data_IF_918475917790
#
_entry.id   IF_918475917790
#
_cell.length_a   1.000
_cell.length_b   1.000
_cell.length_c   1.000
_cell.angle_alpha   90.00
_cell.angle_beta   90.00
_cell.angle_gamma   90.00
#
_symmetry.space_group_name_H-M   'P 1'
#
loop_
_entity.id
_entity.type
_entity.pdbx_description
1 polymer ?
#
# COMPACT_ATOMS: atom_id res chain seq x y z
N UNK A 1 -11.10 1.56 11.73
CA UNK A 1 -11.54 1.09 10.88
C UNK A 1 -12.06 0.09 10.43
N UNK A 2 -13.07 -0.39 9.93
CA UNK A 2 -13.95 -1.50 10.13
C UNK A 2 -13.77 -2.28 8.23
N UNK A 3 -12.93 -3.13 8.18
CA UNK A 3 -13.30 -4.03 6.57
C UNK A 3 -14.00 -5.05 6.61
N UNK A 4 -15.25 -4.96 5.89
CA UNK A 4 -16.33 -5.68 5.48
C UNK A 4 -16.38 -6.87 4.79
N UNK A 5 -16.72 -7.61 4.99
CA UNK A 5 -17.10 -9.09 4.06
C UNK A 5 -18.94 -8.91 3.85
N UNK A 6 -18.81 -8.32 2.25
CA UNK A 6 -20.44 -7.87 1.78
C UNK A 6 -20.39 -9.30 0.93
N UNK A 7 -22.06 -9.60 1.29
CA UNK A 7 -22.61 -10.94 0.94
C UNK A 7 -24.06 -10.31 0.56
N UNK A 8 -24.51 -11.26 -0.59
CA UNK A 8 -26.15 -11.42 -0.85
C UNK A 8 -26.79 -11.14 0.49
N UNK A 9 -26.55 -11.48 1.25
CA UNK A 9 -27.06 -11.50 2.86
C UNK A 9 -26.93 -10.79 3.76
N UNK A 10 -25.62 -10.34 3.85
CA UNK A 10 -24.91 -9.57 5.00
C UNK A 10 -23.72 -9.01 4.88
N UNK A 11 -23.48 -7.70 5.67
CA UNK A 11 -22.44 -7.16 6.04
C UNK A 11 -21.82 -7.37 7.12
N UNK A 12 -20.63 -7.93 6.94
CA UNK A 12 -20.02 -9.00 8.51
C UNK A 12 -18.50 -7.95 8.71
N UNK A 13 -17.94 -7.42 9.89
CA UNK A 13 -17.13 -6.83 9.97
C UNK A 13 -16.34 -8.18 10.34
N UNK A 14 -14.86 -7.87 9.39
CA UNK A 14 -13.83 -8.89 9.11
C UNK A 14 -12.32 -8.80 10.04
N UNK A 15 -12.23 -7.01 9.95
CA UNK A 15 -11.00 -6.82 10.36
C UNK A 15 -11.39 -5.67 11.00
N UNK A 16 -10.46 -4.64 12.28
CA UNK A 16 -10.73 -3.37 12.91
C UNK A 16 -9.10 -3.15 12.42
N UNK A 17 -9.53 -2.15 11.46
CA UNK A 17 -7.62 -1.76 11.62
C UNK A 17 -7.29 -0.38 12.23
N UNK A 18 -6.42 -0.86 13.26
CA UNK A 18 -5.89 0.14 13.94
C UNK A 18 -3.91 -0.37 13.67
N UNK A 19 -3.83 1.59 13.08
CA UNK A 19 -2.49 1.81 12.51
C UNK A 19 -1.68 2.92 13.70
N UNK A 20 -1.25 1.91 14.19
CA UNK A 20 -0.51 2.54 15.89
C UNK A 20 -1.02 4.14 16.37
N UNK A 21 -0.37 4.75 16.05
CA UNK A 21 -0.43 6.61 16.23
C UNK A 21 -1.13 6.79 15.22
N UNK A 22 -1.05 6.45 14.11
CA UNK A 22 -1.64 6.58 12.58
C UNK A 22 -3.37 6.94 12.54
N UNK A 23 -4.11 7.99 12.91
CA UNK A 23 -5.27 8.20 12.76
C UNK A 23 -5.98 8.64 11.83
N UNK A 24 -7.10 7.63 11.55
CA UNK A 24 -7.86 7.95 10.49
C UNK A 24 -8.56 9.32 10.59
N UNK A 25 -9.03 10.16 9.73
CA UNK A 25 -9.66 11.91 9.99
C UNK A 25 -11.34 11.07 10.68
N UNK A 26 -11.84 11.81 11.25
CA UNK A 26 -13.09 11.77 12.13
C UNK A 26 -13.91 12.72 10.84
N UNK A 27 -15.17 12.06 11.56
CA UNK A 27 -16.47 12.36 11.06
C UNK A 27 -16.81 13.72 11.39
N UNK A 28 -16.56 14.05 12.76
CA UNK A 28 -16.71 15.61 13.16
C UNK A 28 -15.35 16.58 11.99
N UNK A 29 -14.31 16.76 12.09
CA UNK A 29 -13.21 16.81 11.48
C UNK A 29 -13.88 17.24 9.56
N UNK A 30 -14.02 16.10 9.00
CA UNK A 30 -14.71 15.77 7.72
C UNK A 30 -15.75 16.55 7.50
N UNK A 31 -17.36 16.57 8.41
CA UNK A 31 -18.20 17.18 8.22
C UNK A 31 -17.88 18.66 8.65
N UNK A 32 -16.80 19.30 9.08
CA UNK A 32 -16.53 20.62 9.61
C UNK A 32 -15.72 21.58 7.91
N UNK A 33 -14.78 20.35 7.88
CA UNK A 33 -13.58 21.21 7.22
C UNK A 33 -14.05 20.73 5.49
N UNK A 34 -14.71 19.49 5.19
CA UNK A 34 -15.46 19.42 3.92
C UNK A 34 -16.64 20.17 3.59
N UNK A 35 -17.40 20.96 4.37
CA UNK A 35 -18.48 21.21 3.73
C UNK A 35 -18.60 22.37 2.97
N UNK A 36 -19.90 22.20 1.88
CA UNK A 36 -19.56 23.01 0.81
C UNK A 36 -18.14 23.04 -0.31
N UNK A 37 -17.26 22.26 0.47
CA UNK A 37 -16.26 21.98 -1.20
C UNK A 37 -16.20 20.61 -1.67
N UNK A 38 -15.88 20.83 -3.00
CA UNK A 38 -15.98 19.51 -4.14
C UNK A 38 -14.93 18.88 -3.89
N UNK A 39 -13.46 19.66 -3.39
CA UNK A 39 -12.34 18.99 -3.00
C UNK A 39 -11.67 19.64 -1.98
N UNK A 40 -11.70 18.39 -0.85
CA UNK A 40 -10.98 18.48 0.24
C UNK A 40 -9.51 17.64 0.30
N UNK A 41 -8.99 17.27 -0.35
CA UNK A 41 -7.84 16.55 -0.36
C UNK A 41 -7.05 16.90 0.14
N UNK A 42 -6.39 18.03 -0.16
CA UNK A 42 -5.20 19.37 0.31
C UNK A 42 -5.49 19.87 1.83
N UNK A 43 -6.83 19.52 2.20
CA UNK A 43 -7.53 19.98 3.72
C UNK A 43 -7.16 18.92 4.49
N UNK A 44 -7.24 17.94 4.06
CA UNK A 44 -7.26 16.10 4.40
C UNK A 44 -5.40 15.81 5.34
N UNK A 45 -4.67 16.74 3.44
CA UNK A 45 -3.16 16.87 3.70
C UNK A 45 -2.83 17.57 4.57
N UNK A 46 -3.59 18.38 4.62
CA UNK A 46 -2.60 19.69 5.93
C UNK A 46 -2.90 18.93 7.03
N UNK A 47 -3.52 17.98 7.84
CA UNK A 47 -3.86 17.42 8.79
C UNK A 47 -2.70 16.42 9.38
N UNK A 48 -2.70 15.98 10.72
CA UNK A 48 -1.98 14.66 11.20
C UNK A 48 -2.84 13.35 10.76
N UNK A 49 -3.63 13.25 10.14
CA UNK A 49 -4.59 12.14 9.83
C UNK A 49 -3.43 11.18 8.69
N UNK A 50 -4.25 9.65 8.46
CA UNK A 50 -4.28 9.43 7.29
C UNK A 50 -4.83 10.09 6.15
N UNK A 51 -4.27 10.25 5.11
CA UNK A 51 -4.62 11.12 4.02
C UNK A 51 -5.54 10.14 2.72
N UNK A 52 -4.51 8.83 2.69
CA UNK A 52 -5.11 7.79 1.64
C UNK A 52 -4.71 6.54 2.29
N UNK A 53 -5.22 5.33 2.03
CA UNK A 53 -4.46 4.24 2.22
C UNK A 53 -5.02 3.09 1.28
N UNK A 54 -4.38 1.74 1.27
CA UNK A 54 -4.89 0.61 0.23
C UNK A 54 -5.34 -0.64 1.41
N UNK A 55 -5.73 -1.41 0.99
CA UNK A 55 -6.08 -2.67 1.70
C UNK A 55 -5.69 -3.87 0.97
N UNK A 56 -4.88 -4.49 0.55
CA UNK A 56 -4.62 -6.03 -0.18
C UNK A 56 -4.47 -7.31 1.04
N UNK A 57 -5.49 -8.37 0.64
CA UNK A 57 -5.12 -9.32 0.90
C UNK A 57 -4.85 -10.77 -0.04
N UNK A 58 -4.17 -11.20 0.98
CA UNK A 58 -3.43 -12.57 0.62
C UNK A 58 -4.11 -13.59 1.51
N UNK A 59 -4.40 -15.00 1.55
CA UNK A 59 -4.42 -15.99 2.85
C UNK A 59 -3.44 -15.64 3.63
N UNK A 60 -2.24 -15.32 3.51
CA UNK A 60 -1.47 -15.42 4.26
C UNK A 60 -1.54 -13.94 4.77
N UNK A 61 -1.32 -13.30 4.22
CA UNK A 61 -1.41 -11.92 5.28
C UNK A 61 -2.01 -10.54 4.62
N UNK A 62 -2.42 -9.49 5.41
CA UNK A 62 -2.82 -8.30 4.70
C UNK A 62 -1.31 -7.13 4.37
N UNK A 63 -1.79 -6.58 3.33
CA UNK A 63 -0.84 -5.34 3.23
C UNK A 63 -1.23 -3.69 2.94
N UNK A 64 -0.95 -2.82 3.72
CA UNK A 64 -1.87 -1.76 3.86
C UNK A 64 -1.06 -0.30 3.54
N UNK A 65 -0.67 -0.04 2.37
CA UNK A 65 -0.10 1.03 1.99
C UNK A 65 -0.78 1.76 2.38
N UNK A 66 -0.02 3.08 3.52
CA UNK A 66 -0.92 4.19 3.72
C UNK A 66 0.33 5.52 3.40
N UNK A 67 -0.74 7.07 3.38
CA UNK A 67 -0.03 8.24 3.34
C UNK A 67 -0.44 8.78 4.29
N UNK A 68 0.10 9.43 5.07
CA UNK A 68 0.12 10.67 6.30
C UNK A 68 1.15 12.24 5.38
N UNK A 69 0.31 13.02 5.56
CA UNK A 69 1.17 14.29 5.39
C UNK A 69 2.23 14.99 5.68
N UNK A 70 3.09 15.15 4.84
CA UNK A 70 4.55 15.53 5.59
C UNK A 70 5.05 14.49 6.21
N UNK A 71 4.89 13.32 5.38
CA UNK A 71 5.94 11.92 5.81
C UNK A 71 5.50 11.02 4.16
N UNK A 72 7.28 10.33 4.84
CA UNK A 72 7.70 9.30 3.56
C UNK A 72 6.19 8.07 3.86
N UNK A 73 5.75 7.63 2.77
CA UNK A 73 4.73 6.64 2.64
C UNK A 73 4.96 5.52 3.72
N UNK A 74 4.25 5.08 4.39
CA UNK A 74 4.39 4.20 5.14
C UNK A 74 3.33 2.73 4.90
N UNK A 75 4.03 1.32 4.88
CA UNK A 75 3.22 0.36 5.21
C UNK A 75 2.99 -0.57 6.34
N UNK A 76 1.81 -0.53 6.27
CA UNK A 76 1.44 -1.65 7.36
C UNK A 76 1.40 -3.19 6.84
N UNK A 77 2.10 -4.16 7.72
CA UNK A 77 1.80 -5.65 6.90
C UNK A 77 1.09 -6.21 8.64
N UNK A 78 0.26 -7.28 8.22
CA UNK A 78 -0.42 -7.98 9.19
C UNK A 78 0.09 -9.62 8.64
N UNK A 79 0.89 -10.06 9.49
CA UNK A 79 0.45 -11.93 9.53
C UNK A 79 -0.45 -12.72 9.68
N UNK A 80 -0.89 -13.13 9.12
CA UNK A 80 -2.51 -13.90 9.42
C UNK A 80 -2.78 -14.86 10.70
N UNK A 81 -0.94 -15.74 10.29
CA UNK A 81 -0.89 -17.10 10.99
C UNK A 81 -0.21 -16.86 12.18
N UNK A 82 0.23 -15.53 12.42
CA UNK A 82 1.22 -15.04 13.87
C UNK A 82 0.52 -14.14 14.43
N UNK A 83 -0.59 -13.74 13.91
CA UNK A 83 -1.55 -12.76 14.09
C UNK A 83 -0.66 -11.15 14.80
N UNK A 84 0.21 -11.17 13.64
CA UNK A 84 0.97 -9.94 14.11
C UNK A 84 0.82 -9.39 13.02
N UNK A 85 1.19 -7.54 13.69
CA UNK A 85 1.09 -6.34 12.41
C UNK A 85 2.61 -5.86 12.82
N UNK A 86 3.12 -5.03 11.85
CA UNK A 86 4.10 -4.57 11.54
C UNK A 86 4.08 -3.15 10.83
N UNK A 87 4.75 -2.01 11.25
CA UNK A 87 4.66 -0.72 10.35
C UNK A 87 6.13 -0.66 9.92
N UNK A 88 6.22 -0.19 8.54
CA UNK A 88 7.50 -0.09 8.07
C UNK A 88 7.60 1.03 7.61
N UNK A 89 8.43 1.89 7.98
CA UNK A 89 8.77 3.12 6.79
C UNK A 89 9.40 2.65 5.32
N UNK A 90 9.16 3.48 4.35
CA UNK A 90 9.58 3.87 3.08
C UNK A 90 11.05 2.80 2.77
N UNK A 91 11.81 3.49 4.02
CA UNK A 91 12.83 2.90 3.64
C UNK A 91 13.33 1.53 3.87
N UNK A 92 12.55 1.08 5.30
CA UNK A 92 12.54 -0.55 5.64
C UNK A 92 11.70 -1.09 5.05
N UNK A 93 10.65 -0.85 4.05
CA UNK A 93 10.35 -1.65 3.31
C UNK A 93 11.11 -1.56 1.69
N UNK A 94 11.65 -0.97 1.55
CA UNK A 94 12.58 -1.05 0.54
C UNK A 94 13.64 -2.52 0.88
N UNK A 95 14.30 -2.36 1.89
CA UNK A 95 15.31 -2.99 2.45
C UNK A 95 14.93 -4.21 1.99
N UNK A 96 13.38 -4.20 2.76
CA UNK A 96 12.74 -6.08 2.86
C UNK A 96 12.46 -6.57 1.31
N UNK A 97 11.77 -5.89 0.75
CA UNK A 97 11.78 -6.42 -0.59
C UNK A 97 13.07 -6.44 -1.74
N UNK A 98 14.14 -5.37 -1.49
CA UNK A 98 15.50 -6.17 -1.92
C UNK A 98 15.50 -5.81 -3.68
N UNK A 99 14.14 -4.82 -3.86
CA UNK A 99 13.40 -4.49 -5.62
C UNK A 99 14.75 -3.01 -5.62
N UNK A 100 14.45 -2.41 -4.83
CA UNK A 100 15.11 -0.89 -5.11
C UNK A 100 14.58 0.32 -5.87
N UNK A 101 12.79 -0.29 -6.30
CA UNK A 101 11.88 0.20 -6.44
C UNK A 101 10.49 0.03 -6.23
N UNK A 102 9.27 1.34 -6.28
CA UNK A 102 8.43 1.04 -5.35
C UNK A 102 7.31 0.15 -6.21
N UNK A 103 7.29 -1.10 -5.54
CA UNK A 103 5.82 -1.66 -6.64
C UNK A 103 4.39 -0.85 -5.92
N UNK A 104 3.65 -0.92 -7.10
CA UNK A 104 2.58 -0.26 -7.28
C UNK A 104 1.34 -1.70 -7.58
N UNK A 105 0.69 -1.30 -6.24
CA UNK A 105 -0.12 -3.00 -5.90
C UNK A 105 -1.18 -2.60 -7.33
N UNK A 106 -1.85 -3.70 -7.82
CA UNK A 106 -2.62 -3.64 -8.84
C UNK A 106 -3.99 -4.16 -8.63
N UNK A 107 -3.98 -5.52 -7.53
CA UNK A 107 -5.15 -6.61 -7.51
C UNK A 107 -3.93 -8.06 -6.59
N UNK A 108 -4.91 -8.73 -6.46
CA UNK A 108 -4.58 -9.42 -5.50
C UNK A 108 -4.86 -10.78 -5.74
N UNK A 109 -4.58 -12.12 -6.02
CA UNK A 109 -5.05 -13.64 -5.40
C UNK A 109 -5.10 -14.23 -3.89
N UNK A 110 -5.23 -15.36 -3.99
CA UNK A 110 -5.22 -15.64 -2.14
C UNK A 110 -3.71 -15.84 -2.11
N UNK A 111 -3.17 -16.11 -3.10
CA UNK A 111 -1.77 -16.97 -3.18
C UNK A 111 -0.51 -15.23 -3.06
N UNK A 112 -1.01 -14.32 -3.64
CA UNK A 112 0.32 -13.40 -3.94
C UNK A 112 -1.08 -11.82 -4.47
N UNK A 113 -0.02 -10.61 -3.97
CA UNK A 113 -0.09 -9.45 -4.67
C UNK A 113 0.39 -9.53 -5.74
N UNK A 114 -0.17 -8.92 -6.63
CA UNK A 114 0.38 -8.58 -8.15
C UNK A 114 0.44 -6.89 -8.12
N UNK A 115 1.64 -6.32 -8.70
CA UNK A 115 2.21 -5.40 -8.50
C UNK A 115 2.92 -4.70 -10.06
N UNK A 116 2.88 -3.54 -10.19
CA UNK A 116 3.16 -2.91 -11.21
C UNK A 116 4.41 -2.38 -10.73
N UNK A 117 5.74 -2.61 -11.10
CA UNK A 117 7.25 -1.81 -11.26
C UNK A 117 6.86 -0.62 -11.83
N UNK A 118 6.99 1.01 -11.49
CA UNK A 118 7.38 2.13 -11.95
C UNK A 118 8.71 2.19 -12.08
N UNK A 119 9.42 2.68 -13.22
CA UNK A 119 10.45 3.01 -13.63
C UNK A 119 10.15 4.46 -13.83
N UNK A 120 11.17 5.47 -13.17
CA UNK A 120 11.36 6.71 -13.24
C UNK A 120 12.85 6.72 -14.62
N UNK A 121 12.52 6.55 -15.39
CA UNK A 121 13.76 6.78 -16.42
C UNK A 121 14.95 7.87 -16.23
N UNK A 122 14.31 8.90 -15.87
CA UNK A 122 15.01 10.19 -15.19
C UNK A 122 16.20 9.86 -13.65
N UNK A 123 15.74 9.04 -13.09
CA UNK A 123 16.11 8.64 -11.75
C UNK A 123 17.27 7.22 -11.56
N UNK A 124 18.63 7.75 -11.78
CA UNK A 124 19.22 6.55 -11.69
C UNK A 124 19.43 6.26 -9.89
N UNK A 125 18.29 5.05 -10.54
CA UNK A 125 18.20 4.03 -9.10
C UNK A 125 18.70 2.91 -9.38
N UNK A 126 19.93 2.55 -8.46
CA UNK A 126 20.56 1.56 -8.20
C UNK A 126 19.78 -0.10 -8.09
N UNK A 127 19.66 -0.22 -8.65
CA UNK A 127 18.49 -1.85 -8.94
C UNK A 127 19.91 -2.75 -8.98
N UNK A 128 19.23 -3.64 -7.82
CA UNK A 128 20.04 -5.21 -7.26
C UNK A 128 20.04 -5.60 -7.33
N UNK A 129 18.85 -5.89 -7.61
CA UNK A 129 18.12 -7.31 -7.87
C UNK A 129 18.46 -7.80 -9.60
N UNK A 130 19.12 -8.49 -9.41
CA UNK A 130 19.52 -9.11 -10.95
C UNK A 130 18.47 -9.62 -11.75
N UNK A 131 17.43 -9.95 -11.33
CA UNK A 131 16.29 -10.40 -12.15
C UNK A 131 15.78 -9.58 -12.72
N UNK A 132 15.40 -8.63 -11.60
CA UNK A 132 14.73 -6.82 -12.39
C UNK A 132 15.46 -5.78 -13.07
N UNK A 133 16.59 -6.11 -12.99
CA UNK A 133 17.80 -5.49 -13.62
C UNK A 133 17.80 -6.08 -15.11
N UNK A 134 17.85 -7.00 -15.65
CA UNK A 134 17.85 -7.84 -16.50
C UNK A 134 16.48 -7.84 -17.39
N UNK A 135 15.52 -7.68 -16.68
CA UNK A 135 13.91 -7.92 -16.87
C UNK A 135 13.98 -6.52 -17.47
N UNK A 136 14.39 -5.00 -17.19
CA UNK A 136 14.47 -3.60 -17.45
C UNK A 136 15.39 -2.95 -18.25
N UNK A 137 17.27 -3.86 -18.57
CA UNK A 137 17.47 -3.81 -19.37
C UNK A 137 17.43 -4.28 -21.25
N UNK A 138 16.72 -5.48 -20.98
CA UNK A 138 15.89 -6.01 -21.92
C UNK A 138 14.57 -5.50 -22.29
N UNK A 139 13.82 -4.65 -21.72
CA UNK A 139 12.63 -3.88 -22.05
C UNK A 139 12.62 -3.28 -23.12
N UNK A 140 12.04 -3.17 -24.20
CA UNK A 140 11.38 -2.15 -25.33
C UNK A 140 9.89 -1.12 -24.54
N UNK A 141 10.26 -0.08 -25.43
CA UNK A 141 9.65 1.20 -25.07
C UNK A 141 8.04 0.73 -24.91
N UNK A 142 7.88 -0.26 -26.37
CA UNK A 142 6.78 -0.51 -26.52
C UNK A 142 6.15 -2.04 -25.54
N UNK A 143 7.10 -2.24 -24.98
CA UNK A 143 6.28 -3.50 -23.83
C UNK A 143 5.62 -3.33 -22.62
N UNK A 144 4.63 -4.53 -22.47
CA UNK A 144 4.18 -4.24 -21.40
C UNK A 144 4.91 -3.87 -19.79
N UNK A 145 4.29 -3.36 -18.72
CA UNK A 145 4.82 -2.96 -17.73
C UNK A 145 5.50 -4.50 -16.60
N UNK A 146 6.35 -4.16 -16.33
CA UNK A 146 6.66 -5.21 -15.19
C UNK A 146 6.20 -5.66 -13.88
N UNK A 147 5.56 -6.78 -14.01
CA UNK A 147 5.17 -7.31 -12.65
C UNK A 147 5.81 -8.06 -11.69
N UNK A 148 5.64 -7.61 -10.37
CA UNK A 148 6.23 -8.00 -9.58
C UNK A 148 5.37 -8.40 -8.55
N UNK A 149 5.51 -10.01 -8.54
CA UNK A 149 4.86 -10.51 -7.46
C UNK A 149 4.95 -10.89 -5.75
N UNK A 150 4.10 -10.41 -4.74
CA UNK A 150 4.93 -10.38 -3.61
C UNK A 150 3.62 -11.87 -2.84
N UNK A 151 4.56 -12.93 -2.27
CA UNK A 151 4.17 -13.69 -1.66
C UNK A 151 4.95 -13.76 0.00
N UNK A 152 4.37 -14.58 0.45
CA UNK A 152 4.57 -14.67 1.97
C UNK A 152 5.57 -15.72 1.80
N UNK A 153 6.96 -15.53 2.60
CA UNK A 153 8.03 -16.38 2.53
C UNK A 153 7.57 -17.62 3.28
N UNK A 154 7.33 -18.50 2.92
CA UNK A 154 7.12 -20.43 2.90
C UNK A 154 8.26 -20.65 4.74
#
# INVERSE_FOLDING_TARGET
PYVYKITDRAFEPIYELFLESYQFPTMDFLKKETKGKSDYTKTIDNHDFISSFGLYETKDFLWIPFHKSNMPPCTGFYDKKEKKGYILSLSDYFKSINLGVLPFAKGNTDECLICEIKFDEDKKTTIKNKVLKDAIENKSPDDNPILCLIKAKQ
#
